data_IF_148494725951
#
_entry.id   IF_148494725951
#
_cell.length_a   1.000
_cell.length_b   1.000
_cell.length_c   1.000
_cell.angle_alpha   90.00
_cell.angle_beta   90.00
_cell.angle_gamma   90.00
#
_symmetry.space_group_name_H-M   'P 1'
#
loop_
_entity.id
_entity.type
_entity.pdbx_description
1 polymer ?
#
# COMPACT_ATOMS: atom_id res chain seq x y z
N UNK A 1 -12.81 -27.16 0.20
CA UNK A 1 -14.06 -26.55 -0.55
C UNK A 1 -14.36 -25.27 -0.32
N UNK A 2 -13.83 -24.10 -0.40
CA UNK A 2 -13.24 -23.64 -1.75
C UNK A 2 -12.41 -22.20 -1.25
N UNK A 3 -11.31 -21.98 -1.78
CA UNK A 3 -10.56 -20.41 -1.43
C UNK A 3 -11.74 -19.27 -2.14
N UNK A 4 -12.27 -18.61 -1.15
CA UNK A 4 -12.52 -17.48 -1.86
C UNK A 4 -12.47 -16.47 -0.65
N UNK A 5 -11.53 -15.36 -0.85
CA UNK A 5 -11.46 -14.08 -1.05
C UNK A 5 -9.98 -13.74 -1.44
N UNK A 6 -9.39 -13.88 -2.72
CA UNK A 6 -8.56 -13.24 -2.92
C UNK A 6 -8.53 -12.95 -4.16
N UNK A 7 -9.23 -11.94 -4.73
CA UNK A 7 -9.11 -12.07 -6.45
C UNK A 7 -9.92 -10.15 -6.45
N UNK A 8 -9.09 -9.09 -5.99
CA UNK A 8 -9.43 -8.13 -6.55
C UNK A 8 -8.24 -7.47 -6.41
N UNK A 9 -6.78 -7.89 -7.17
CA UNK A 9 -5.69 -7.90 -8.13
C UNK A 9 -5.82 -7.86 -9.60
N UNK A 10 -7.08 -7.87 -9.98
CA UNK A 10 -7.03 -7.98 -11.90
C UNK A 10 -7.78 -6.68 -12.46
N UNK A 11 -7.94 -6.18 -11.84
CA UNK A 11 -8.64 -4.46 -12.28
C UNK A 11 -7.55 -3.73 -12.28
N UNK A 12 -6.24 -3.53 -13.30
CA UNK A 12 -5.57 -2.20 -12.76
C UNK A 12 -5.92 -1.43 -13.86
N UNK A 13 -6.13 -0.28 -13.09
CA UNK A 13 -6.84 1.26 -13.57
C UNK A 13 -6.47 1.62 -14.98
N UNK A 14 -7.66 0.94 -15.70
CA UNK A 14 -7.16 1.50 -17.53
C UNK A 14 -6.42 2.54 -17.89
N UNK A 15 -6.15 3.70 -17.12
CA UNK A 15 -6.08 4.75 -17.37
C UNK A 15 -4.40 5.00 -17.12
N UNK A 16 -4.10 4.10 -16.00
CA UNK A 16 -2.47 3.66 -16.09
C UNK A 16 -2.33 3.00 -17.35
N UNK A 17 -2.76 2.24 -18.01
CA UNK A 17 -2.20 1.37 -19.02
C UNK A 17 -1.94 2.67 -20.72
N UNK A 18 -2.89 3.59 -20.68
CA UNK A 18 -2.83 4.75 -21.35
C UNK A 18 -2.26 5.47 -21.51
N UNK A 19 -1.58 6.11 -20.03
CA UNK A 19 -0.30 6.83 -19.75
C UNK A 19 0.92 5.89 -19.96
N UNK A 20 1.21 4.69 -19.97
CA UNK A 20 2.40 3.81 -20.33
C UNK A 20 2.47 3.55 -21.91
N UNK A 21 1.29 3.68 -22.49
CA UNK A 21 1.53 3.92 -23.83
C UNK A 21 1.90 5.08 -24.41
N UNK A 22 1.52 5.78 -24.28
CA UNK A 22 2.00 7.37 -24.34
C UNK A 22 3.78 7.42 -23.80
N UNK A 23 4.46 7.05 -22.82
CA UNK A 23 5.21 7.22 -22.72
C UNK A 23 6.21 6.51 -23.36
N UNK A 24 6.00 5.22 -24.05
CA UNK A 24 6.36 4.50 -24.74
C UNK A 24 6.63 4.21 -26.39
N UNK A 25 6.18 5.62 -27.11
CA UNK A 25 5.50 5.09 -28.43
C UNK A 25 5.79 6.57 -29.15
N UNK A 26 7.08 7.33 -28.29
CA UNK A 26 7.84 8.33 -29.39
C UNK A 26 9.07 7.84 -29.70
N UNK A 27 9.45 6.96 -29.94
CA UNK A 27 10.91 6.25 -30.99
C UNK A 27 10.44 5.35 -31.61
N UNK A 28 10.90 5.56 -33.14
CA UNK A 28 10.98 5.01 -34.27
C UNK A 28 9.74 4.45 -35.33
N UNK A 29 9.50 5.77 -36.25
CA UNK A 29 8.96 5.42 -37.79
C UNK A 29 9.14 5.88 -38.55
N UNK A 30 10.49 6.08 -38.92
CA UNK A 30 11.23 6.03 -40.56
C UNK A 30 10.43 5.67 -41.53
N UNK A 31 9.11 6.31 -42.09
CA UNK A 31 8.97 5.44 -43.53
C UNK A 31 8.29 6.30 -44.07
N UNK A 32 8.62 6.98 -45.29
CA UNK A 32 8.56 7.37 -47.00
C UNK A 32 7.10 6.64 -47.30
N UNK A 33 6.29 7.77 -47.64
CA UNK A 33 5.61 7.32 -48.95
C UNK A 33 5.15 8.65 -49.46
N UNK A 34 5.59 8.85 -50.48
CA UNK A 34 5.48 9.37 -51.81
C UNK A 34 4.33 9.45 -52.35
N UNK A 35 3.90 10.87 -52.35
CA UNK A 35 2.07 11.10 -52.94
C UNK A 35 2.70 12.59 -53.62
N UNK A 36 2.62 12.27 -55.24
CA UNK A 36 3.36 13.61 -56.32
C UNK A 36 2.17 13.97 -56.24
N UNK A 37 2.52 16.06 -56.43
CA UNK A 37 1.86 16.53 -57.11
C UNK A 37 0.57 16.97 -57.36
N UNK A 38 -0.08 18.21 -56.58
CA UNK A 38 -1.04 19.26 -57.79
C UNK A 38 -0.99 20.51 -57.44
N UNK A 39 -0.01 21.43 -58.07
CA UNK A 39 -0.67 22.55 -57.90
C UNK A 39 -1.27 23.59 -57.20
N UNK A 40 0.02 24.58 -56.50
CA UNK A 40 0.13 26.02 -56.60
C UNK A 40 1.17 26.46 -56.03
N UNK A 41 2.44 27.05 -56.35
CA UNK A 41 3.53 28.40 -55.07
C UNK A 41 2.73 29.05 -55.00
N UNK A 42 2.42 29.09 -53.67
CA UNK A 42 2.80 30.44 -52.68
C UNK A 42 3.05 31.50 -53.65
N UNK A 43 2.55 33.00 -53.27
CA UNK A 43 2.82 34.16 -53.70
C UNK A 43 4.28 34.43 -52.52
N UNK A 44 5.44 34.84 -53.10
CA UNK A 44 6.36 35.45 -52.41
C UNK A 44 6.45 36.46 -51.58
N UNK A 45 7.07 36.30 -50.82
CA UNK A 45 6.38 37.33 -49.10
C UNK A 45 7.25 38.52 -49.85
N UNK A 46 6.11 39.66 -49.95
CA UNK A 46 6.30 41.05 -50.24
C UNK A 46 7.28 41.96 -49.67
N UNK A 47 7.98 42.38 -49.74
CA UNK A 47 9.27 43.15 -49.05
C UNK A 47 8.68 44.06 -47.89
N UNK A 48 9.32 44.09 -46.76
CA UNK A 48 8.75 44.60 -45.79
C UNK A 48 8.89 46.15 -45.95
N UNK A 49 7.83 47.18 -45.73
CA UNK A 49 7.60 48.27 -45.93
C UNK A 49 7.90 48.63 -44.53
N UNK A 50 8.53 49.58 -44.35
CA UNK A 50 9.58 50.06 -43.14
C UNK A 50 8.51 51.12 -42.19
N UNK A 51 7.87 49.69 -41.13
CA UNK A 51 7.44 50.40 -40.06
C UNK A 51 7.75 51.23 -38.93
N UNK A 52 8.15 52.67 -39.00
CA UNK A 52 8.91 53.05 -38.28
C UNK A 52 8.57 52.85 -36.82
N UNK A 53 9.04 51.81 -36.17
CA UNK A 53 8.56 51.97 -34.37
C UNK A 53 8.74 52.81 -33.82
N UNK A 54 8.04 54.17 -33.41
CA UNK A 54 8.08 54.55 -32.43
C UNK A 54 8.47 54.07 -31.42
N UNK A 55 9.66 54.65 -30.83
CA UNK A 55 10.16 54.67 -29.59
C UNK A 55 9.34 55.06 -28.81
N UNK A 56 8.13 54.64 -27.93
CA UNK A 56 7.60 54.89 -26.89
C UNK A 56 8.53 54.33 -26.18
N UNK A 57 9.26 55.44 -24.76
CA UNK A 57 10.27 55.83 -24.55
C UNK A 57 9.41 54.54 -23.18
N UNK A 58 10.67 53.92 -22.91
CA UNK A 58 10.54 52.93 -21.47
C UNK A 58 10.51 53.45 -20.05
N UNK A 59 9.35 54.08 -19.64
CA UNK A 59 9.44 54.46 -18.49
C UNK A 59 8.93 53.56 -17.65
N UNK A 60 10.20 53.31 -17.24
CA UNK A 60 10.38 52.10 -16.07
C UNK A 60 10.22 52.73 -15.05
N UNK A 61 8.79 52.64 -14.57
CA UNK A 61 8.33 52.99 -13.27
C UNK A 61 8.12 51.51 -12.97
N UNK A 62 8.96 50.26 -12.58
CA UNK A 62 7.99 49.25 -12.44
C UNK A 62 7.25 49.27 -11.04
N UNK A 63 6.07 49.78 -10.81
CA UNK A 63 5.43 50.22 -9.78
C UNK A 63 6.01 49.12 -8.41
N UNK A 64 6.56 49.78 -7.70
CA UNK A 64 7.46 49.72 -6.28
C UNK A 64 5.80 48.17 -5.50
N UNK A 65 4.82 48.49 -5.87
CA UNK A 65 4.00 47.32 -5.44
C UNK A 65 4.62 46.11 -5.58
N UNK A 66 4.79 46.05 -7.21
CA UNK A 66 4.93 44.68 -7.73
C UNK A 66 6.21 43.93 -7.39
N UNK A 67 7.03 44.59 -6.98
CA UNK A 67 8.28 44.28 -6.50
C UNK A 67 8.13 43.86 -5.10
N UNK A 68 7.60 44.87 -4.12
CA UNK A 68 7.03 44.15 -2.83
C UNK A 68 6.30 42.80 -2.43
N UNK A 69 5.52 42.87 -3.30
CA UNK A 69 4.90 40.92 -3.04
C UNK A 69 5.48 40.35 -4.03
N UNK A 70 6.31 40.19 -4.81
CA UNK A 70 7.43 39.44 -5.51
C UNK A 70 8.38 38.61 -4.24
N UNK A 71 8.63 39.67 -3.66
CA UNK A 71 9.38 39.60 -2.33
C UNK A 71 8.92 38.39 -1.33
N UNK A 72 7.95 39.15 -0.95
CA UNK A 72 6.93 38.96 0.30
C UNK A 72 6.85 36.62 -0.11
N UNK A 73 6.20 36.95 -1.51
CA UNK A 73 6.11 35.65 -1.86
C UNK A 73 7.26 34.76 -2.14
N UNK A 74 8.66 35.36 -1.97
CA UNK A 74 9.45 34.17 -2.89
C UNK A 74 9.92 33.97 -0.61
N UNK A 75 9.82 34.96 0.10
CA UNK A 75 10.18 34.87 1.55
C UNK A 75 8.74 33.76 2.27
N UNK A 76 7.39 33.67 2.27
CA UNK A 76 6.81 33.00 2.10
C UNK A 76 7.09 31.37 1.64
N UNK A 77 7.55 31.23 0.27
CA UNK A 77 7.63 29.97 -0.38
C UNK A 77 9.21 29.60 0.46
N UNK A 78 9.69 29.74 0.93
CA UNK A 78 11.09 29.63 1.55
C UNK A 78 10.77 28.64 2.70
N UNK A 79 9.81 29.59 4.11
CA UNK A 79 9.62 28.90 4.70
C UNK A 79 8.29 28.08 4.49
N UNK A 80 7.43 27.64 3.57
CA UNK A 80 6.68 26.53 2.89
C UNK A 80 7.59 25.28 2.83
N UNK A 81 8.62 25.64 2.08
CA UNK A 81 9.95 24.76 1.87
C UNK A 81 10.76 24.38 3.04
N UNK A 82 11.20 24.88 3.86
CA UNK A 82 11.20 24.27 5.39
C UNK A 82 10.46 23.56 5.91
N UNK A 83 8.93 23.99 6.16
CA UNK A 83 8.09 23.57 7.23
C UNK A 83 7.45 21.81 6.26
N UNK A 84 8.01 21.81 4.88
CA UNK A 84 7.65 20.80 4.37
C UNK A 84 8.49 19.60 4.43
N UNK A 85 9.73 20.30 4.44
CA UNK A 85 11.12 19.15 4.82
C UNK A 85 10.75 18.71 6.56
N UNK A 86 10.60 19.50 7.13
CA UNK A 86 10.11 19.28 8.36
C UNK A 86 9.04 18.20 8.42
N UNK A 87 7.87 18.01 8.23
CA UNK A 87 6.97 17.48 8.13
C UNK A 87 6.98 16.01 7.31
N UNK A 88 8.12 16.27 6.55
CA UNK A 88 8.43 15.21 5.43
C UNK A 88 9.61 14.06 6.46
N UNK A 89 10.14 14.94 7.38
CA UNK A 89 10.89 13.90 8.51
C UNK A 89 10.37 13.14 8.98
N UNK A 90 9.18 14.05 9.99
CA UNK A 90 8.39 13.73 11.15
C UNK A 90 7.60 12.39 10.60
N UNK A 91 6.96 12.63 9.56
CA UNK A 91 6.54 11.74 8.76
C UNK A 91 7.30 10.34 8.74
N UNK A 92 8.20 10.13 8.13
CA UNK A 92 9.35 9.18 8.33
C UNK A 92 9.50 8.53 9.47
N UNK A 93 9.95 9.46 10.31
CA UNK A 93 10.47 8.98 11.71
C UNK A 93 8.81 8.13 12.46
N UNK A 94 8.02 8.72 12.21
CA UNK A 94 6.38 8.22 12.65
C UNK A 94 6.34 7.00 11.84
N UNK A 95 6.37 6.86 10.30
CA UNK A 95 6.20 5.43 9.78
C UNK A 95 7.11 4.37 10.21
N UNK A 96 8.25 4.17 10.62
CA UNK A 96 9.49 3.88 11.39
C UNK A 96 8.99 3.37 12.26
N UNK A 97 8.50 4.02 13.07
CA UNK A 97 7.92 3.53 14.60
C UNK A 97 6.60 2.83 14.90
N UNK A 98 5.74 3.64 13.52
CA UNK A 98 4.76 2.53 13.24
C UNK A 98 5.03 0.95 12.21
N UNK A 99 5.55 0.79 11.86
CA UNK A 99 6.54 -0.42 11.39
C UNK A 99 6.75 -1.30 12.46
N UNK A 100 7.64 -0.79 13.36
CA UNK A 100 8.62 -1.64 14.77
C UNK A 100 6.83 -2.01 15.56
N UNK A 101 6.01 -1.12 15.54
CA UNK A 101 4.65 -1.44 16.71
C UNK A 101 4.35 -2.27 16.14
N UNK A 102 3.88 -2.02 14.69
CA UNK A 102 3.55 -3.52 14.03
C UNK A 102 4.02 -4.61 14.62
N UNK A 103 5.19 -4.63 14.20
CA UNK A 103 5.96 -6.21 14.68
C UNK A 103 6.15 -6.31 15.71
N UNK A 104 6.00 -6.15 17.11
CA UNK A 104 5.58 -6.13 18.01
C UNK A 104 4.39 -6.36 18.47
N UNK A 105 3.33 -6.16 17.63
CA UNK A 105 2.00 -6.65 17.73
C UNK A 105 1.86 -8.05 17.27
N UNK A 106 2.27 -8.27 16.49
CA UNK A 106 2.16 -9.31 15.27
C UNK A 106 2.89 -10.46 16.46
N UNK A 107 4.11 -10.49 17.18
CA UNK A 107 4.85 -11.13 18.16
C UNK A 107 4.28 -11.30 19.76
N UNK A 108 3.28 -10.22 20.09
CA UNK A 108 1.95 -10.28 20.96
C UNK A 108 1.53 -11.23 20.75
N UNK A 109 0.42 -11.28 19.71
CA UNK A 109 -0.83 -12.18 19.14
C UNK A 109 -0.32 -13.63 19.49
N UNK A 110 1.13 -13.78 18.84
CA UNK A 110 2.11 -14.94 18.91
C UNK A 110 1.65 -15.73 20.31
N UNK A 111 2.37 -14.91 21.00
CA UNK A 111 2.73 -15.47 22.31
C UNK A 111 1.60 -15.67 22.78
N UNK A 112 0.39 -14.98 23.36
CA UNK A 112 -0.71 -15.21 23.30
C UNK A 112 -1.73 -16.28 22.68
N UNK A 113 -1.18 -16.98 21.73
CA UNK A 113 -1.68 -18.15 21.21
C UNK A 113 -1.30 -19.37 21.79
N UNK A 114 -0.06 -19.26 22.12
CA UNK A 114 1.05 -20.33 22.41
C UNK A 114 0.32 -20.45 24.06
N UNK A 115 0.45 -19.41 24.65
CA UNK A 115 0.09 -19.27 26.55
C UNK A 115 -1.40 -19.67 26.38
N UNK A 116 -2.19 -19.91 24.97
CA UNK A 116 -3.66 -19.98 25.50
C UNK A 116 -3.81 -21.66 25.34
N UNK A 117 -2.94 -22.17 23.81
CA UNK A 117 -2.36 -23.65 23.89
C UNK A 117 -2.22 -24.46 25.09
N UNK A 118 -0.91 -23.77 26.19
CA UNK A 118 -0.51 -24.30 27.32
C UNK A 118 -1.55 -24.43 28.46
N UNK A 119 -2.38 -23.44 28.32
CA UNK A 119 -3.33 -23.58 29.32
C UNK A 119 -4.18 -24.44 29.03
N UNK A 120 -5.03 -24.79 27.86
CA UNK A 120 -5.63 -25.87 27.65
C UNK A 120 -5.36 -27.23 28.12
N UNK A 121 -4.06 -27.35 27.70
CA UNK A 121 -2.85 -28.33 27.69
C UNK A 121 -2.89 -28.89 29.24
N UNK A 122 -2.53 -27.87 29.98
CA UNK A 122 -2.38 -27.95 31.59
C UNK A 122 -4.03 -28.63 32.34
N UNK A 123 -4.88 -27.39 31.84
CA UNK A 123 -6.31 -27.81 32.29
C UNK A 123 -6.42 -29.73 31.90
N UNK A 124 -6.36 -30.07 30.78
CA UNK A 124 -6.85 -30.63 30.28
C UNK A 124 -6.16 -31.93 31.06
N UNK A 125 -4.72 -31.81 31.37
CA UNK A 125 -3.94 -32.88 32.41
C UNK A 125 -4.12 -32.72 33.61
N UNK A 126 -4.63 -31.96 34.36
CA UNK A 126 -5.14 -31.92 35.30
C UNK A 126 -6.92 -32.90 35.38
N UNK A 127 -7.72 -32.52 35.02
CA UNK A 127 -8.72 -33.47 34.54
C UNK A 127 -8.57 -34.73 34.23
N UNK A 128 -7.49 -34.97 33.91
CA UNK A 128 -7.10 -36.54 33.36
C UNK A 128 -6.80 -37.08 34.30
N UNK A 129 -5.72 -36.38 35.33
CA UNK A 129 -5.19 -37.03 36.60
C UNK A 129 -6.59 -37.19 37.35
N UNK A 130 -7.19 -36.11 37.68
CA UNK A 130 -8.64 -36.74 38.66
C UNK A 130 -9.57 -37.60 37.84
N UNK A 131 -9.82 -38.08 36.48
CA UNK A 131 -10.67 -39.18 36.42
C UNK A 131 -9.84 -40.08 36.85
N UNK A 132 -8.64 -40.19 36.42
CA UNK A 132 -8.13 -41.42 36.72
C UNK A 132 -8.41 -41.73 38.06
N UNK A 133 -7.96 -41.11 38.97
CA UNK A 133 -7.86 -41.09 40.42
C UNK A 133 -9.39 -41.92 40.85
N UNK A 134 -10.63 -40.87 40.53
CA UNK A 134 -11.62 -41.46 40.22
C UNK A 134 -11.85 -42.78 39.95
N UNK A 135 -11.65 -43.11 39.06
CA UNK A 135 -11.76 -44.59 38.62
C UNK A 135 -10.86 -45.80 39.05
N UNK A 136 -9.43 -45.58 40.03
CA UNK A 136 -8.97 -46.15 40.74
C UNK A 136 -9.65 -46.65 41.97
N UNK A 137 -10.11 -45.16 42.78
CA UNK A 137 -11.18 -45.56 43.70
C UNK A 137 -12.31 -46.10 43.71
N UNK A 138 -13.69 -45.62 42.36
CA UNK A 138 -14.88 -46.85 42.16
C UNK A 138 -14.66 -47.93 41.41
N UNK A 139 -13.28 -48.48 40.94
CA UNK A 139 -13.31 -49.91 40.44
C UNK A 139 -12.55 -50.43 40.99
N UNK A 140 -12.01 -50.22 42.14
CA UNK A 140 -10.72 -51.18 42.95
C UNK A 140 -9.61 -52.04 42.31
N UNK A 141 -9.56 -51.15 41.10
CA UNK A 141 -8.29 -51.69 40.28
C UNK A 141 -7.40 -50.50 39.64
N UNK A 142 -6.08 -51.35 39.52
CA UNK A 142 -5.22 -50.33 38.84
C UNK A 142 -5.54 -50.02 37.52
N UNK A 143 -5.79 -48.56 37.14
CA UNK A 143 -6.45 -48.41 36.17
C UNK A 143 -5.91 -48.81 34.93
N UNK A 144 -6.10 -50.06 34.15
CA UNK A 144 -5.22 -50.46 32.83
C UNK A 144 -5.18 -49.54 31.63
N UNK A 145 -6.05 -48.26 31.84
CA UNK A 145 -6.22 -47.90 30.51
C UNK A 145 -5.66 -46.26 30.27
N UNK A 146 -4.54 -46.68 29.12
CA UNK A 146 -4.42 -46.09 28.61
C UNK A 146 -6.03 -44.66 28.02
N UNK A 147 -5.50 -43.52 28.24
CA UNK A 147 -6.31 -42.49 28.20
C UNK A 147 -6.78 -42.21 26.83
N UNK A 148 -8.19 -42.52 26.23
CA UNK A 148 -8.93 -42.24 24.82
C UNK A 148 -9.28 -41.10 24.79
N UNK A 149 -8.70 -39.75 24.31
CA UNK A 149 -9.64 -38.44 23.95
C UNK A 149 -10.67 -39.06 22.87
N UNK A 150 -11.43 -37.05 22.63
CA UNK A 150 -12.32 -37.15 22.25
C UNK A 150 -12.56 -38.09 20.91
N UNK A 151 -11.51 -38.97 19.86
CA UNK A 151 -12.26 -39.55 18.83
C UNK A 151 -13.08 -41.03 18.87
N UNK A 152 -13.17 -41.32 20.54
CA UNK A 152 -13.96 -42.09 21.15
C UNK A 152 -15.97 -41.84 20.94
N UNK A 153 -15.96 -40.48 20.34
CA UNK A 153 -17.17 -40.27 20.59
C UNK A 153 -18.37 -40.44 19.42
N UNK A 154 -17.29 -41.26 18.08
CA UNK A 154 -17.67 -41.88 17.50
C UNK A 154 -18.59 -43.68 17.19
N UNK A 155 -18.00 -44.26 19.06
CA UNK A 155 -18.21 -45.27 19.55
C UNK A 155 -19.50 -45.62 20.26
N UNK A 156 -20.40 -45.59 19.32
CA UNK A 156 -22.09 -45.89 20.46
C UNK A 156 -21.72 -47.48 20.91
N UNK A 157 -21.76 -46.77 22.40
CA UNK A 157 -21.39 -47.98 23.27
C UNK A 157 -23.13 -48.83 22.82
N UNK A 158 -23.26 -49.59 22.39
CA UNK A 158 -23.94 -50.81 22.04
C UNK A 158 -23.21 -51.75 22.00
N UNK A 159 -23.76 -52.98 22.66
CA UNK A 159 -22.77 -53.96 23.42
C UNK A 159 -21.68 -53.71 23.67
N UNK A 160 -20.70 -54.49 25.30
CA UNK A 160 -21.88 -55.87 25.72
C UNK A 160 -21.41 -55.68 27.46
N UNK A 161 -21.76 -56.55 27.82
CA UNK A 161 -22.26 -56.77 29.51
C UNK A 161 -21.49 -56.06 30.87
#
# INVERSE_FOLDING_TARGET
>A
MDDKVNTDIKNGDPNFHYMLKRFLLDEDNDGVSKSKLSGRLPPHPVKPDKEYHKKEGINSVEDKSDIKYGRQAMEENTELKSRIGELEKNRTDTVAENVELRARVVKLEQDIDELKKELESKKNHKFQKKCILIAQILLNEEPVVEYRPSFMEGLKLDAFF
#
